data_IF_165696731527
#
_entry.id   IF_165696731527
#
_cell.length_a   1.000
_cell.length_b   1.000
_cell.length_c   1.000
_cell.angle_alpha   90.00
_cell.angle_beta   90.00
_cell.angle_gamma   90.00
#
_symmetry.space_group_name_H-M   'P 1'
#
loop_
_entity.id
_entity.type
_entity.pdbx_description
1 polymer ?
#
# COMPACT_ATOMS: atom_id res chain seq x y z
N UNK A 1 -2.67 28.78 7.28
CA UNK A 1 -1.93 27.33 6.55
C UNK A 1 -1.37 27.11 7.89
N UNK A 2 -1.28 26.08 8.42
CA UNK A 2 -0.35 25.46 9.74
C UNK A 2 1.23 25.09 9.27
N UNK A 3 2.14 25.55 9.52
CA UNK A 3 3.27 25.16 9.43
C UNK A 3 3.46 23.17 9.03
N UNK A 4 4.54 23.26 7.62
CA UNK A 4 4.40 21.83 7.42
C UNK A 4 6.05 21.33 8.17
N UNK A 5 5.68 20.64 9.05
CA UNK A 5 6.42 19.97 9.73
C UNK A 5 6.03 19.50 11.08
N UNK A 6 5.10 18.61 10.87
CA UNK A 6 4.69 17.43 12.12
C UNK A 6 5.14 15.99 11.51
N UNK A 7 6.20 15.30 11.51
CA UNK A 7 6.24 14.40 11.23
C UNK A 7 5.65 13.47 13.09
N UNK A 8 4.55 13.18 12.53
CA UNK A 8 4.01 12.66 14.05
C UNK A 8 4.35 11.10 13.52
N UNK A 9 4.99 10.76 14.77
CA UNK A 9 5.31 9.10 14.37
C UNK A 9 4.02 8.39 14.18
N UNK A 10 4.19 7.81 12.84
CA UNK A 10 3.04 6.70 12.25
C UNK A 10 2.18 5.93 13.25
N UNK A 11 2.97 5.63 14.46
CA UNK A 11 2.98 4.48 15.65
C UNK A 11 1.42 5.26 16.49
N UNK A 12 1.45 6.29 16.68
CA UNK A 12 0.72 6.86 17.55
C UNK A 12 -0.92 7.16 17.00
N UNK A 13 -1.32 6.84 16.39
CA UNK A 13 -2.72 6.97 15.50
C UNK A 13 -3.48 5.86 15.77
N UNK A 14 -3.05 4.51 15.32
CA UNK A 14 -4.12 3.43 15.63
C UNK A 14 -3.95 2.96 17.04
N UNK A 15 -2.83 2.85 17.46
CA UNK A 15 -2.60 2.90 19.10
C UNK A 15 -3.68 3.98 20.44
N UNK A 16 -3.51 5.25 19.61
CA UNK A 16 -4.49 6.10 20.23
C UNK A 16 -6.04 5.80 20.01
N UNK A 17 -6.70 5.48 19.12
CA UNK A 17 -7.44 5.17 18.57
C UNK A 17 -8.23 4.30 19.37
N UNK A 18 -7.41 2.53 19.34
CA UNK A 18 -7.76 1.69 20.39
C UNK A 18 -8.20 1.86 22.03
N UNK A 19 -7.03 2.71 22.07
CA UNK A 19 -6.45 3.22 23.82
C UNK A 19 -7.58 3.87 24.36
N UNK A 20 -8.18 5.26 23.40
CA UNK A 20 -9.42 6.19 23.74
C UNK A 20 -10.61 5.17 23.59
N UNK A 21 -10.80 4.19 22.39
CA UNK A 21 -11.57 3.52 22.58
C UNK A 21 -12.36 2.23 23.74
N UNK A 22 -11.21 2.09 24.46
CA UNK A 22 -11.35 0.88 25.10
C UNK A 22 -11.47 2.19 26.78
N UNK A 23 -11.06 2.91 26.77
CA UNK A 23 -11.00 4.19 27.82
C UNK A 23 -12.76 4.50 27.67
N UNK A 24 -12.79 5.04 26.86
CA UNK A 24 -14.45 5.52 26.35
C UNK A 24 -15.52 4.65 26.83
N UNK A 25 -14.96 3.00 26.17
CA UNK A 25 -16.03 2.22 27.22
C UNK A 25 -15.72 1.56 28.32
N UNK A 26 -14.70 2.02 28.77
CA UNK A 26 -14.62 1.42 30.46
C UNK A 26 -14.88 3.20 31.50
N UNK A 27 -15.22 3.95 30.62
CA UNK A 27 -15.69 5.32 31.59
C UNK A 27 -17.08 5.08 30.96
N UNK A 28 -17.93 4.72 30.12
CA UNK A 28 -19.06 4.61 30.31
C UNK A 28 -19.81 6.05 28.45
N UNK A 29 -18.26 6.49 28.02
CA UNK A 29 -18.41 7.85 27.73
C UNK A 29 -19.55 7.71 26.00
N UNK A 30 -19.48 6.24 26.03
CA UNK A 30 -20.18 6.40 24.48
C UNK A 30 -21.61 6.57 24.15
N UNK A 31 -21.99 6.99 23.25
CA UNK A 31 -23.25 7.94 23.03
C UNK A 31 -24.45 7.16 23.21
N UNK A 32 -25.62 6.77 23.54
CA UNK A 32 -26.74 6.51 23.68
C UNK A 32 -26.97 5.92 22.33
N UNK A 33 -27.19 4.82 21.81
CA UNK A 33 -27.66 4.37 20.23
C UNK A 33 -26.60 4.29 19.07
N UNK A 34 -25.17 5.01 19.66
CA UNK A 34 -23.75 4.35 19.07
C UNK A 34 -23.43 3.06 19.41
N UNK A 35 -22.97 2.17 18.70
CA UNK A 35 -21.72 1.14 18.58
C UNK A 35 -20.68 1.49 18.40
N UNK A 36 -19.82 0.55 18.83
CA UNK A 36 -18.41 0.59 19.12
C UNK A 36 -17.91 0.74 17.54
N UNK A 37 -18.53 0.15 16.51
CA UNK A 37 -17.93 0.07 15.09
C UNK A 37 -18.21 1.33 14.39
N UNK A 38 -19.61 2.23 15.03
CA UNK A 38 -19.51 4.05 14.54
C UNK A 38 -18.96 4.74 15.11
N UNK A 39 -18.48 4.74 16.36
CA UNK A 39 -17.37 5.20 16.51
C UNK A 39 -15.71 4.94 16.52
N UNK A 40 -15.48 3.71 16.10
CA UNK A 40 -14.14 2.95 15.02
C UNK A 40 -14.34 3.45 13.50
N UNK A 41 -15.25 4.26 12.98
CA UNK A 41 -15.73 4.19 11.65
C UNK A 41 -15.29 6.02 11.77
N UNK A 42 -16.20 6.62 12.85
CA UNK A 42 -15.93 7.92 12.53
C UNK A 42 -14.18 8.22 12.90
N UNK A 43 -13.89 7.79 13.97
CA UNK A 43 -12.46 8.06 14.10
C UNK A 43 -11.59 7.63 13.10
N UNK A 44 -11.54 6.70 12.21
CA UNK A 44 -10.42 6.80 11.22
C UNK A 44 -10.81 7.83 9.71
N UNK A 45 -12.48 8.11 10.01
CA UNK A 45 -13.01 8.90 8.74
C UNK A 45 -11.89 10.26 9.24
N UNK A 46 -11.66 10.77 10.50
CA UNK A 46 -10.96 12.22 11.04
C UNK A 46 -9.50 11.96 11.56
N UNK A 47 -9.05 10.73 10.77
CA UNK A 47 -7.81 10.11 10.57
C UNK A 47 -7.57 10.39 8.86
N UNK A 48 -8.46 10.24 8.39
CA UNK A 48 -8.04 10.90 6.72
C UNK A 48 -7.27 11.85 6.25
N UNK A 49 -6.32 11.97 6.07
CA UNK A 49 -5.67 13.49 5.62
C UNK A 49 -5.84 14.03 4.46
N UNK A 50 -6.84 14.69 4.17
CA UNK A 50 -7.35 15.59 2.75
C UNK A 50 -6.26 15.92 2.25
N UNK A 51 -6.54 15.81 0.58
CA UNK A 51 -5.18 17.12 -0.06
C UNK A 51 -6.14 17.30 -1.45
N UNK A 52 -5.46 18.28 -2.04
CA UNK A 52 -6.39 18.63 -3.43
C UNK A 52 -6.07 17.59 -4.45
N UNK A 53 -5.75 16.36 -4.29
CA UNK A 53 -5.30 15.25 -5.53
C UNK A 53 -5.63 13.88 -4.83
N UNK A 54 -5.12 13.77 -3.85
CA UNK A 54 -5.76 12.75 -2.99
C UNK A 54 -5.92 12.69 -1.56
N UNK A 55 -7.30 11.65 -1.28
CA UNK A 55 -7.03 11.55 0.45
C UNK A 55 -6.03 10.21 0.78
N UNK A 56 -5.09 10.62 2.26
CA UNK A 56 -4.27 9.38 2.58
C UNK A 56 -4.73 9.09 3.79
N UNK A 57 -4.93 8.02 4.08
CA UNK A 57 -4.96 7.26 5.33
C UNK A 57 -3.64 6.40 5.78
N UNK A 58 -2.80 6.68 7.04
CA UNK A 58 -2.05 5.94 6.96
C UNK A 58 -2.26 4.70 8.56
N UNK A 59 -2.19 3.39 8.28
CA UNK A 59 -2.45 2.78 9.40
C UNK A 59 -0.97 2.51 9.81
N UNK A 60 -0.65 3.02 11.12
CA UNK A 60 1.04 2.84 12.02
C UNK A 60 0.72 1.07 12.07
N UNK A 61 2.37 0.26 12.48
CA UNK A 61 2.69 -1.08 12.77
C UNK A 61 1.91 -0.91 14.42
N UNK A 62 0.80 -2.53 14.42
CA UNK A 62 0.30 -2.82 15.70
C UNK A 62 1.83 -3.09 16.21
N UNK A 63 1.88 -2.49 17.35
CA UNK A 63 2.52 -2.84 18.54
C UNK A 63 2.32 -3.62 19.55
N UNK A 64 2.68 -5.14 20.11
CA UNK A 64 2.38 -5.52 20.87
C UNK A 64 2.20 -7.11 20.84
N UNK A 65 1.93 -8.28 21.52
CA UNK A 65 1.59 -9.85 21.29
C UNK A 65 0.40 -9.86 21.13
N UNK A 66 0.04 -9.10 20.42
CA UNK A 66 -2.09 -9.21 20.48
C UNK A 66 -2.08 -9.96 18.74
N UNK A 67 -3.26 -10.82 18.92
CA UNK A 67 -3.30 -11.55 17.60
C UNK A 67 -4.17 -10.06 16.99
N UNK A 68 -3.37 -10.16 15.12
CA UNK A 68 -3.54 -9.04 13.70
C UNK A 68 -4.71 -9.65 13.56
N UNK A 69 -5.62 -10.69 13.67
CA UNK A 69 -6.57 -11.13 13.69
C UNK A 69 -7.77 -9.70 13.45
N UNK A 70 -7.99 -9.19 14.75
CA UNK A 70 -8.62 -7.63 14.82
C UNK A 70 -8.19 -6.64 13.97
N UNK A 71 -7.36 -6.64 14.24
CA UNK A 71 -6.76 -5.30 13.08
C UNK A 71 -7.07 -5.55 11.60
N UNK A 72 -6.97 -6.74 11.62
CA UNK A 72 -7.02 -6.95 9.79
C UNK A 72 -8.43 -6.68 9.39
N UNK A 73 -9.37 -7.47 10.34
CA UNK A 73 -10.63 -7.45 10.19
C UNK A 73 -11.32 -5.86 10.08
N UNK A 74 -10.73 -5.27 10.77
CA UNK A 74 -10.87 -3.82 11.08
C UNK A 74 -10.60 -2.95 9.43
N UNK A 75 -9.28 -3.28 9.05
CA UNK A 75 -8.66 -2.08 7.49
C UNK A 75 -9.68 -3.23 6.62
N UNK A 76 -9.60 -4.41 6.46
CA UNK A 76 -10.61 -4.55 5.97
C UNK A 76 -11.73 -4.35 5.59
N UNK A 77 -13.01 -4.11 6.53
CA UNK A 77 -14.16 -3.28 7.01
C UNK A 77 -13.59 -2.01 6.28
N UNK A 78 -12.53 -1.08 6.74
CA UNK A 78 -12.27 0.38 6.49
C UNK A 78 -12.19 0.33 4.96
N UNK A 79 -11.49 -0.49 4.35
CA UNK A 79 -11.05 -0.70 2.90
C UNK A 79 -12.26 -0.91 1.77
N UNK A 80 -13.70 -1.78 2.80
CA UNK A 80 -15.02 -1.83 1.99
C UNK A 80 -15.74 -0.77 2.32
N UNK A 81 -15.94 0.01 3.33
CA UNK A 81 -16.15 1.21 3.77
C UNK A 81 -16.06 2.54 2.98
N UNK A 82 -14.50 2.32 2.35
CA UNK A 82 -14.22 3.30 1.66
C UNK A 82 -14.11 3.06 0.11
N UNK A 83 -14.23 2.29 -0.28
CA UNK A 83 -14.14 1.86 -1.52
C UNK A 83 -15.08 2.05 -2.53
N UNK A 84 -16.49 2.37 -2.00
CA UNK A 84 -17.53 3.23 -2.31
C UNK A 84 -17.52 4.74 -2.65
N UNK A 85 -16.75 5.50 -1.93
CA UNK A 85 -16.47 6.75 -2.17
C UNK A 85 -14.86 7.33 -2.96
N UNK A 86 -14.37 6.03 -3.42
CA UNK A 86 -13.68 6.42 -4.22
C UNK A 86 -13.09 6.04 -5.88
N UNK A 87 -12.92 6.01 -6.79
CA UNK A 87 -12.67 5.68 -8.21
C UNK A 87 -11.58 4.88 -7.96
N UNK A 88 -10.52 5.25 -7.42
CA UNK A 88 -9.33 4.57 -6.92
C UNK A 88 -8.89 4.25 -5.33
N UNK A 89 -8.40 2.95 -5.30
CA UNK A 89 -7.81 3.34 -3.55
C UNK A 89 -6.57 2.26 -4.40
N UNK A 90 -5.69 3.14 -3.76
CA UNK A 90 -3.76 2.43 -3.88
C UNK A 90 -3.75 2.03 -2.77
N UNK A 91 -3.18 0.41 -2.18
CA UNK A 91 -3.20 0.02 -0.99
C UNK A 91 -1.12 -0.05 -1.06
N UNK A 92 -0.61 0.67 -0.62
CA UNK A 92 0.98 0.39 -0.11
C UNK A 92 1.16 -0.66 1.11
N UNK A 93 1.84 -1.64 0.76
CA UNK A 93 1.56 -2.57 1.72
C UNK A 93 2.98 -2.97 2.53
N UNK A 94 3.46 -3.07 3.09
CA UNK A 94 5.08 -3.80 3.58
C UNK A 94 5.81 -4.18 2.87
N UNK A 95 6.35 -4.59 3.12
CA UNK A 95 7.67 -5.74 2.21
C UNK A 95 7.43 -7.31 2.56
N UNK A 96 7.22 -8.11 1.56
CA UNK A 96 7.29 -9.52 2.02
C UNK A 96 6.10 -10.30 1.80
N UNK A 97 5.56 -11.30 2.45
CA UNK A 97 4.79 -12.01 1.90
C UNK A 97 3.22 -12.25 3.11
N UNK A 98 3.52 -11.12 4.02
CA UNK A 98 2.65 -11.60 5.32
C UNK A 98 1.39 -11.05 5.08
N UNK A 99 1.42 -9.45 4.30
CA UNK A 99 0.06 -9.31 4.10
C UNK A 99 -0.51 -10.05 3.55
N UNK A 100 0.00 -11.02 2.08
CA UNK A 100 -0.91 -12.32 2.01
C UNK A 100 -1.31 -13.40 3.05
N UNK A 101 -0.49 -13.79 3.19
CA UNK A 101 -1.18 -14.94 4.79
C UNK A 101 -2.46 -14.24 5.63
N UNK A 102 -1.59 -12.58 5.92
CA UNK A 102 -3.38 -11.97 6.89
C UNK A 102 -4.39 -11.87 5.77
N UNK A 103 -4.27 -12.29 4.76
CA UNK A 103 -5.51 -11.76 4.07
C UNK A 103 -6.24 -10.60 4.18
N UNK A 104 -5.10 -9.78 4.05
CA UNK A 104 -5.61 -8.31 4.56
C UNK A 104 -6.17 -7.46 3.34
N UNK A 105 -5.78 -8.21 2.26
CA UNK A 105 -5.86 -7.38 0.59
C UNK A 105 -6.50 -8.07 -0.14
N UNK A 106 -7.74 -9.06 0.29
CA UNK A 106 -8.86 -9.83 -0.30
C UNK A 106 -9.39 -8.81 -1.09
N UNK A 107 -9.73 -9.12 -2.19
CA UNK A 107 -10.85 -8.17 -3.24
C UNK A 107 -10.23 -7.03 -3.89
N UNK A 108 -8.79 -7.11 -4.11
CA UNK A 108 -8.24 -6.33 -4.77
C UNK A 108 -8.70 -6.38 -6.08
N UNK A 109 -8.93 -5.61 -7.09
CA UNK A 109 -8.87 -5.69 -8.59
C UNK A 109 -7.70 -6.23 -9.36
N UNK A 110 -6.38 -5.31 -9.00
CA UNK A 110 -4.97 -5.23 -9.10
C UNK A 110 -4.34 -5.29 -8.35
N UNK A 111 -3.12 -6.45 -8.32
CA UNK A 111 -2.18 -6.57 -7.50
C UNK A 111 -0.74 -6.59 -8.02
N UNK A 112 -0.29 -5.32 -7.59
CA UNK A 112 1.42 -5.33 -8.19
C UNK A 112 2.36 -5.61 -7.54
N UNK A 113 3.05 -6.31 -8.10
CA UNK A 113 3.82 -7.07 -7.16
C UNK A 113 5.34 -6.35 -7.64
N UNK A 114 5.91 -5.55 -7.08
CA UNK A 114 7.03 -4.16 -7.19
C UNK A 114 8.20 -5.16 -6.74
N UNK A 115 9.24 -5.78 -7.18
CA UNK A 115 10.66 -6.32 -7.02
C UNK A 115 11.80 -5.35 -7.58
N UNK A 116 13.31 -5.77 -7.51
CA UNK A 116 14.76 -5.23 -7.84
C UNK A 116 15.12 -6.47 -8.93
N UNK A 117 15.48 -5.37 -9.42
CA UNK A 117 16.87 -6.53 -10.51
C UNK A 117 16.98 -8.17 -9.71
N UNK A 118 17.56 -8.07 -8.41
CA UNK A 118 18.01 -9.03 -7.36
C UNK A 118 17.81 -10.49 -7.83
N UNK A 119 18.15 -11.44 -7.86
CA UNK A 119 17.52 -13.38 -7.86
C UNK A 119 17.10 -12.85 -6.73
N UNK A 120 17.18 -12.37 -5.19
CA UNK A 120 16.15 -12.97 -4.06
C UNK A 120 15.35 -11.84 -4.25
N UNK A 121 15.06 -10.93 -4.60
CA UNK A 121 13.48 -10.34 -5.10
C UNK A 121 12.59 -11.05 -6.15
N UNK A 122 13.42 -11.67 -7.42
CA UNK A 122 12.45 -12.23 -8.20
C UNK A 122 12.38 -13.54 -7.82
N UNK A 123 12.68 -13.95 -6.96
CA UNK A 123 12.52 -15.76 -6.33
C UNK A 123 11.24 -15.31 -5.04
N UNK A 124 11.10 -13.83 -4.52
CA UNK A 124 10.19 -13.23 -3.88
C UNK A 124 8.45 -13.15 -4.76
N UNK A 125 9.29 -12.12 -5.89
CA UNK A 125 8.27 -11.79 -6.63
C UNK A 125 7.15 -13.46 -7.03
N UNK A 126 7.86 -14.58 -7.31
CA UNK A 126 7.61 -15.69 -7.98
C UNK A 126 6.88 -16.61 -6.84
N UNK A 127 7.55 -16.71 -5.63
CA UNK A 127 6.63 -17.03 -4.40
C UNK A 127 4.97 -16.19 -3.66
N UNK A 128 5.05 -14.90 -4.11
CA UNK A 128 4.24 -14.18 -3.95
C UNK A 128 3.06 -14.54 -5.17
N UNK A 129 3.14 -14.95 -6.18
CA UNK A 129 2.63 -15.45 -7.16
C UNK A 129 1.83 -16.83 -6.77
N UNK A 130 2.77 -18.09 -6.24
CA UNK A 130 2.38 -19.10 -5.60
C UNK A 130 1.37 -19.04 -4.38
N UNK A 131 2.11 -18.27 -3.91
CA UNK A 131 1.32 -18.01 -2.83
C UNK A 131 -0.27 -17.22 -2.68
N UNK A 132 -0.22 -16.56 -3.90
CA UNK A 132 -1.79 -15.56 -3.80
C UNK A 132 -2.78 -16.86 -4.37
N UNK A 133 -2.01 -17.73 -5.18
CA UNK A 133 -2.98 -19.14 -5.99
C UNK A 133 -3.12 -20.43 -5.07
N UNK A 134 -2.13 -20.81 -3.74
CA UNK A 134 -2.52 -21.39 -2.40
C UNK A 134 -3.39 -20.80 -1.95
N UNK A 135 -4.03 -19.69 -1.73
CA UNK A 135 -4.93 -19.03 -0.92
C UNK A 135 -5.94 -18.56 -1.44
N UNK A 136 -5.87 -18.70 -2.92
CA UNK A 136 -7.53 -18.72 -3.30
C UNK A 136 -7.88 -17.18 -3.26
N UNK A 137 -6.52 -16.42 -2.97
CA UNK A 137 -7.12 -14.83 -3.16
C UNK A 137 -7.72 -14.39 -4.50
N UNK A 138 -8.56 -13.83 -4.59
CA UNK A 138 -9.25 -13.34 -5.55
C UNK A 138 -8.74 -11.55 -6.06
N UNK A 139 -7.67 -11.88 -6.48
CA UNK A 139 -8.21 -10.67 -7.95
C UNK A 139 -7.60 -11.28 -8.86
N UNK A 140 -8.53 -9.78 -9.91
CA UNK A 140 -9.04 -10.11 -11.17
C UNK A 140 -7.26 -10.01 -11.83
N UNK A 141 -6.33 -9.64 -11.13
CA UNK A 141 -5.23 -9.33 -12.53
C UNK A 141 -3.92 -8.81 -11.51
N UNK A 142 -2.59 -10.21 -11.96
CA UNK A 142 -1.71 -10.11 -10.95
C UNK A 142 -0.44 -9.95 -11.89
N UNK A 143 0.01 -8.34 -12.11
CA UNK A 143 1.47 -7.87 -12.47
C UNK A 143 2.51 -7.62 -11.61
N UNK A 144 3.83 -8.44 -12.04
CA UNK A 144 5.02 -7.68 -11.71
C UNK A 144 5.55 -6.54 -12.59
N UNK A 145 6.38 -5.42 -11.59
CA UNK A 145 6.80 -4.46 -11.99
C UNK A 145 8.27 -4.55 -11.61
N UNK A 146 9.32 -4.43 -12.09
CA UNK A 146 10.68 -5.03 -12.06
C UNK A 146 11.24 -2.85 -11.90
N UNK A 147 11.60 -2.95 -11.05
CA UNK A 147 12.16 -1.35 -10.59
C UNK A 147 13.99 -1.12 -10.29
N UNK A 148 14.28 -0.47 -10.87
CA UNK A 148 15.88 0.13 -10.70
C UNK A 148 16.43 -1.38 -11.40
N UNK A 149 16.27 -0.64 -12.31
CA UNK A 149 16.81 -2.06 -13.48
C UNK A 149 17.65 -0.81 -14.15
N UNK A 150 19.31 -0.95 -14.69
CA UNK A 150 20.32 -0.28 -15.30
C UNK A 150 19.67 -0.98 -17.24
N UNK A 151 19.81 0.17 -17.68
CA UNK A 151 19.27 -0.19 -19.22
C UNK A 151 20.13 -0.93 -19.90
N UNK A 152 21.46 -1.21 -19.36
CA UNK A 152 22.31 -2.05 -20.13
C UNK A 152 22.05 -3.73 -20.11
N UNK A 153 20.82 -4.22 -18.90
CA UNK A 153 20.82 -5.24 -18.26
C UNK A 153 19.68 -5.52 -18.63
N UNK A 154 18.66 -5.23 -19.17
CA UNK A 154 17.42 -4.70 -19.43
C UNK A 154 17.05 -6.04 -20.20
N UNK A 155 17.25 -6.51 -20.31
CA UNK A 155 17.02 -8.17 -21.43
C UNK A 155 17.44 -9.17 -20.65
N UNK A 156 18.58 -8.79 -19.93
CA UNK A 156 18.74 -10.40 -19.08
C UNK A 156 18.00 -10.16 -17.76
N UNK A 157 17.24 -9.11 -16.91
CA UNK A 157 16.20 -8.64 -16.03
C UNK A 157 15.03 -9.61 -16.78
N UNK A 158 14.86 -8.96 -17.54
CA UNK A 158 13.11 -9.46 -18.28
C UNK A 158 13.50 -10.78 -18.52
N UNK A 159 14.01 -11.16 -19.07
CA UNK A 159 14.61 -13.41 -19.56
C UNK A 159 14.45 -13.40 -17.76
N UNK A 160 14.60 -13.33 -16.97
CA UNK A 160 14.70 -13.81 -15.33
C UNK A 160 13.12 -13.26 -14.77
N UNK A 161 12.47 -11.92 -15.09
CA UNK A 161 11.25 -11.57 -14.72
C UNK A 161 10.42 -12.50 -15.45
N UNK A 162 10.31 -12.68 -16.99
CA UNK A 162 9.64 -14.11 -16.99
C UNK A 162 9.79 -15.37 -16.30
N UNK A 163 10.70 -15.86 -16.20
CA UNK A 163 10.69 -17.24 -15.04
C UNK A 163 10.02 -16.90 -13.54
N UNK A 164 9.41 -16.02 -13.33
CA UNK A 164 8.69 -16.19 -11.93
C UNK A 164 7.24 -16.04 -12.76
N UNK A 165 6.85 -16.57 -14.12
CA UNK A 165 5.43 -16.55 -14.06
C UNK A 165 4.75 -15.65 -14.32
N UNK A 166 4.82 -14.86 -13.85
CA UNK A 166 3.74 -13.60 -13.49
C UNK A 166 4.18 -12.65 -14.93
N UNK A 167 3.10 -12.08 -15.34
CA UNK A 167 2.64 -10.98 -16.46
C UNK A 167 3.61 -9.81 -15.78
N UNK A 168 4.52 -9.45 -17.13
CA UNK A 168 4.93 -8.15 -16.75
C UNK A 168 4.42 -6.76 -17.19
N UNK A 169 4.14 -5.86 -16.03
CA UNK A 169 3.15 -4.68 -16.32
C UNK A 169 4.28 -3.61 -16.80
N UNK A 170 5.66 -3.56 -16.25
CA UNK A 170 6.48 -2.48 -16.76
C UNK A 170 7.80 -3.02 -16.68
N UNK A 171 9.01 -2.18 -16.61
CA UNK A 171 10.13 -2.16 -15.95
C UNK A 171 10.20 -0.66 -15.76
N UNK A 172 10.79 -0.14 -14.83
CA UNK A 172 11.55 0.96 -13.85
C UNK A 172 13.07 1.42 -13.89
N UNK A 173 13.69 2.20 -14.61
CA UNK A 173 15.04 1.86 -14.46
C UNK A 173 15.59 3.20 -13.38
N UNK A 174 16.30 2.57 -13.14
CA UNK A 174 16.95 3.57 -12.36
C UNK A 174 17.32 5.40 -12.88
N UNK A 175 16.87 5.86 -11.53
CA UNK A 175 16.59 7.52 -12.62
C UNK A 175 17.26 8.67 -11.18
N UNK A 176 18.31 8.85 -12.02
CA UNK A 176 19.50 10.07 -10.74
C UNK A 176 18.02 11.26 -10.11
N UNK A 177 17.85 11.65 -10.94
CA UNK A 177 16.62 12.47 -10.69
C UNK A 177 15.61 12.54 -9.60
N UNK A 178 15.16 10.86 -9.24
CA UNK A 178 14.22 9.67 -8.54
C UNK A 178 15.10 10.19 -7.23
N UNK A 179 16.77 9.64 -7.17
CA UNK A 179 17.84 9.64 -6.64
C UNK A 179 17.94 11.24 -5.88
N UNK A 180 18.24 11.93 -6.40
CA UNK A 180 18.47 13.40 -5.64
C UNK A 180 17.19 13.59 -4.87
N UNK A 181 16.22 13.83 -5.47
CA UNK A 181 14.83 13.58 -4.79
C UNK A 181 14.79 13.36 -3.16
N UNK A 182 15.43 11.95 -3.35
CA UNK A 182 15.22 11.05 -1.98
C UNK A 182 16.14 11.52 -1.03
N UNK A 183 17.41 12.08 -1.93
CA UNK A 183 18.64 12.25 -1.11
C UNK A 183 18.44 13.89 -0.40
N UNK A 184 17.21 14.47 -1.00
CA UNK A 184 17.15 15.80 -0.70
C UNK A 184 15.96 15.81 0.09
N UNK A 185 14.96 14.45 0.52
CA UNK A 185 14.18 14.51 1.37
C UNK A 185 12.61 15.11 0.47
N UNK A 186 12.74 15.81 -0.19
CA UNK A 186 11.95 16.11 -1.62
C UNK A 186 10.67 14.85 -1.99
N UNK A 187 9.51 15.32 -2.02
CA UNK A 187 8.35 14.60 -2.16
C UNK A 187 8.34 13.82 -4.00
N UNK A 188 8.36 12.60 -3.92
CA UNK A 188 8.38 12.28 -5.53
C UNK A 188 7.31 12.62 -6.44
N UNK A 189 5.89 13.10 -5.95
CA UNK A 189 4.95 13.72 -6.24
C UNK A 189 5.08 15.16 -7.06
N UNK A 190 6.54 15.60 -6.35
CA UNK A 190 6.82 16.93 -7.31
C UNK A 190 8.03 16.70 -8.55
N UNK A 191 8.35 15.01 -8.91
CA UNK A 191 8.92 15.09 -9.93
C UNK A 191 7.72 15.72 -11.35
N UNK A 192 8.64 16.24 -12.32
CA UNK A 192 7.55 16.70 -13.80
C UNK A 192 7.31 15.81 -14.10
N UNK A 193 6.04 15.69 -15.16
CA UNK A 193 5.00 15.46 -15.54
C UNK A 193 6.56 14.40 -16.75
N UNK A 194 7.44 15.25 -17.76
CA UNK A 194 8.78 14.70 -18.41
C UNK A 194 9.30 13.61 -17.85
N UNK A 195 9.89 13.63 -16.57
CA UNK A 195 10.38 12.73 -15.74
C UNK A 195 10.13 11.19 -16.69
N UNK A 196 11.10 10.76 -16.85
CA UNK A 196 10.79 9.19 -17.53
C UNK A 196 10.72 8.16 -16.47
N UNK A 197 10.86 8.59 -15.33
CA UNK A 197 10.04 7.82 -13.91
C UNK A 197 8.45 7.77 -13.96
N UNK A 198 8.09 9.27 -14.40
CA UNK A 198 6.87 9.43 -14.09
C UNK A 198 5.88 8.88 -15.21
N UNK A 199 6.55 9.21 -16.69
CA UNK A 199 6.20 8.22 -17.75
C UNK A 199 6.05 7.04 -17.77
N UNK A 200 7.06 6.23 -17.32
CA UNK A 200 7.00 4.73 -17.16
C UNK A 200 5.66 4.44 -16.28
N UNK A 201 5.87 5.02 -15.00
CA UNK A 201 4.46 4.80 -14.09
C UNK A 201 3.63 5.26 -14.33
N UNK A 202 3.09 6.67 -15.08
CA UNK A 202 1.97 6.31 -16.17
C UNK A 202 1.56 5.49 -17.38
N UNK A 203 2.60 5.02 -18.17
CA UNK A 203 2.59 3.97 -19.41
C UNK A 203 1.78 2.24 -18.29
N UNK A 204 2.60 2.31 -17.32
CA UNK A 204 2.20 1.04 -16.58
C UNK A 204 0.82 1.05 -16.34
N UNK A 205 0.45 1.75 -15.51
CA UNK A 205 -1.12 2.33 -14.86
C UNK A 205 -2.00 2.39 -16.38
N UNK A 206 -1.82 2.79 -17.15
CA UNK A 206 -2.88 3.01 -18.18
C UNK A 206 -2.86 1.53 -19.07
N UNK A 207 -1.96 0.79 -18.87
CA UNK A 207 -1.90 -1.04 -19.42
C UNK A 207 -2.83 -1.36 -18.10
N UNK A 208 -2.76 -1.26 -17.06
CA UNK A 208 -3.37 -1.66 -16.02
C UNK A 208 -5.20 -1.44 -15.51
N UNK A 209 -5.27 -0.79 -16.36
CA UNK A 209 -6.54 0.28 -16.66
C UNK A 209 -7.46 -0.11 -17.76
N UNK A 210 -7.94 -1.21 -18.04
CA UNK A 210 -8.39 -1.43 -19.27
C UNK A 210 -9.94 -1.68 -18.59
#
# INVERSE_FOLDING_TARGET
>A
RPPRSTLFPYTTLFRSVREELKEDTAKGRIPTGMNKWDILDYKIMESIIETPSFDLLVMGRPEGSGCYCAVNNMLRRIIENLSSNYDVIIIDTEAGLEHLSRRTTQNVDVMLVVTDKSKRGMLTAQRIGQLADELEIKFQELYLVVNRVNPENEEQILKKARETGLDIAGVIFEDEEVTQYDIEGRPLVELPDESNTVKTVSGILSRIRK
#
